data_IF_866653501580
#
_entry.id   IF_866653501580
#
_cell.length_a   1.000
_cell.length_b   1.000
_cell.length_c   1.000
_cell.angle_alpha   90.00
_cell.angle_beta   90.00
_cell.angle_gamma   90.00
#
_symmetry.space_group_name_H-M   'P 1'
#
loop_
_entity.id
_entity.type
_entity.pdbx_description
1 polymer ?
#
# COMPACT_ATOMS: atom_id res chain seq x y z
N UNK A 1 -27.92 -0.74 -9.76
CA UNK A 1 -28.69 -1.67 -9.28
C UNK A 1 -28.69 -2.72 -9.96
N UNK A 2 -29.02 -2.35 -11.14
CA UNK A 2 -29.70 -3.30 -12.59
C UNK A 2 -27.99 -3.80 -12.95
N UNK A 3 -26.88 -2.91 -13.10
CA UNK A 3 -25.28 -3.67 -13.51
C UNK A 3 -25.63 -5.05 -12.54
N UNK A 4 -25.47 -4.66 -11.23
CA UNK A 4 -25.04 -5.54 -10.39
C UNK A 4 -25.53 -6.67 -10.30
N UNK A 5 -27.11 -6.81 -10.24
CA UNK A 5 -27.46 -7.82 -10.32
C UNK A 5 -27.51 -8.81 -11.71
N UNK A 6 -26.90 -7.93 -12.70
CA UNK A 6 -26.51 -8.72 -14.21
C UNK A 6 -24.75 -9.11 -13.71
N UNK A 7 -24.43 -8.74 -12.89
CA UNK A 7 -22.87 -9.23 -12.90
C UNK A 7 -23.39 -10.62 -11.63
N UNK A 8 -23.93 -10.20 -11.01
CA UNK A 8 -24.18 -11.20 -10.09
C UNK A 8 -24.66 -12.35 -10.74
N UNK A 9 -25.66 -12.54 -11.41
CA UNK A 9 -26.11 -13.15 -12.39
C UNK A 9 -25.30 -14.42 -13.23
N UNK A 10 -24.04 -13.95 -14.02
CA UNK A 10 -23.34 -13.96 -14.66
C UNK A 10 -22.42 -14.97 -14.26
N UNK A 11 -22.10 -14.60 -12.62
CA UNK A 11 -21.29 -15.30 -11.42
C UNK A 11 -21.81 -16.76 -11.34
N UNK A 12 -23.07 -16.46 -11.37
CA UNK A 12 -23.46 -17.42 -11.29
C UNK A 12 -23.41 -19.07 -12.37
N UNK A 13 -22.99 -18.44 -13.43
CA UNK A 13 -22.76 -19.28 -14.63
C UNK A 13 -21.72 -19.88 -15.03
N UNK A 14 -20.49 -19.25 -13.86
CA UNK A 14 -18.90 -19.58 -14.23
C UNK A 14 -19.27 -21.17 -13.90
N UNK A 15 -19.82 -21.87 -12.98
CA UNK A 15 -19.89 -23.06 -12.56
C UNK A 15 -19.79 -23.89 -14.25
N UNK A 16 -20.94 -24.15 -14.86
CA UNK A 16 -21.37 -24.39 -16.32
C UNK A 16 -20.34 -23.92 -17.26
N UNK A 17 -19.91 -22.95 -17.36
CA UNK A 17 -18.45 -22.65 -18.09
C UNK A 17 -17.46 -23.75 -17.86
N UNK A 18 -16.97 -23.08 -16.29
CA UNK A 18 -15.64 -24.40 -16.06
C UNK A 18 -16.31 -26.10 -16.76
N UNK A 19 -17.12 -26.11 -16.41
CA UNK A 19 -17.08 -27.50 -16.92
C UNK A 19 -17.48 -28.06 -18.21
N UNK A 20 -17.71 -27.23 -19.44
CA UNK A 20 -17.61 -27.04 -20.78
C UNK A 20 -15.81 -27.12 -20.77
N UNK A 21 -15.04 -26.69 -20.43
CA UNK A 21 -13.48 -26.13 -20.46
C UNK A 21 -12.93 -27.71 -19.84
N UNK A 22 -13.09 -27.91 -18.56
CA UNK A 22 -12.54 -28.88 -18.16
C UNK A 22 -12.95 -30.59 -18.31
N UNK A 23 -14.03 -30.54 -18.82
CA UNK A 23 -14.64 -32.06 -19.25
C UNK A 23 -16.07 -32.08 -18.62
N UNK A 24 -15.01 -32.40 -17.03
CA UNK A 24 -15.68 -32.67 -15.43
C UNK A 24 -15.10 -32.58 -14.88
N UNK A 25 -15.86 -31.66 -13.42
CA UNK A 25 -14.86 -31.46 -12.53
C UNK A 25 -16.09 -31.61 -11.72
N UNK A 26 -15.70 -31.72 -10.39
CA UNK A 26 -16.48 -32.11 -8.75
C UNK A 26 -17.20 -30.80 -8.51
N UNK A 27 -18.45 -30.37 -8.57
CA UNK A 27 -18.50 -28.93 -8.12
C UNK A 27 -18.80 -28.89 -6.60
N UNK A 28 -18.88 -30.01 -6.10
CA UNK A 28 -18.71 -30.08 -4.49
C UNK A 28 -17.30 -29.54 -3.74
N UNK A 29 -16.34 -29.21 -5.17
CA UNK A 29 -14.77 -28.85 -4.41
C UNK A 29 -14.81 -27.42 -5.11
N UNK A 30 -15.96 -26.67 -5.77
CA UNK A 30 -16.05 -25.09 -5.83
C UNK A 30 -16.51 -24.65 -4.67
N UNK A 31 -15.53 -23.95 -3.79
CA UNK A 31 -16.45 -22.74 -3.22
C UNK A 31 -16.16 -21.21 -3.22
N UNK A 32 -17.28 -20.77 -3.35
CA UNK A 32 -17.98 -19.51 -3.68
C UNK A 32 -17.25 -18.89 -2.65
N UNK A 33 -16.50 -17.62 -2.27
CA UNK A 33 -16.15 -16.53 -1.18
C UNK A 33 -16.63 -15.43 -1.98
N UNK A 34 -17.67 -15.03 -0.88
CA UNK A 34 -17.79 -13.23 -1.13
C UNK A 34 -16.80 -12.22 -1.19
N UNK A 35 -16.83 -11.30 -2.16
CA UNK A 35 -15.60 -10.82 -2.41
C UNK A 35 -14.81 -9.99 -0.59
N UNK A 36 -16.03 -9.30 0.09
CA UNK A 36 -16.22 -8.66 1.18
C UNK A 36 -15.43 -9.51 2.65
N UNK A 37 -15.97 -10.75 2.19
CA UNK A 37 -15.63 -12.01 3.64
C UNK A 37 -14.10 -11.73 3.24
N UNK A 38 -13.58 -12.36 2.03
CA UNK A 38 -12.15 -12.92 1.43
C UNK A 38 -11.13 -12.14 1.86
N UNK A 39 -11.64 -10.29 1.68
CA UNK A 39 -10.62 -9.41 2.37
C UNK A 39 -10.97 -9.29 4.06
N UNK A 40 -11.96 -9.88 4.13
CA UNK A 40 -12.36 -9.83 6.22
C UNK A 40 -11.24 -11.07 6.49
N UNK A 41 -11.41 -11.81 5.95
CA UNK A 41 -11.03 -13.14 5.94
C UNK A 41 -9.19 -12.96 5.87
N UNK A 42 -9.02 -12.35 4.85
CA UNK A 42 -7.14 -12.00 4.67
C UNK A 42 -6.30 -10.81 5.97
N UNK A 43 -7.15 -10.58 6.35
CA UNK A 43 -6.94 -9.23 7.28
C UNK A 43 -7.31 -10.58 9.03
N UNK A 44 -8.39 -10.72 9.20
CA UNK A 44 -8.65 -11.20 10.61
C UNK A 44 -8.04 -12.27 11.18
N UNK A 45 -8.07 -13.35 9.76
CA UNK A 45 -7.42 -15.12 9.96
C UNK A 45 -5.46 -14.73 10.12
N UNK A 46 -5.22 -13.67 9.31
CA UNK A 46 -3.73 -13.27 9.42
C UNK A 46 -3.25 -12.40 10.55
N UNK A 47 -3.91 -12.00 11.39
CA UNK A 47 -3.70 -11.06 12.76
C UNK A 47 -3.63 -11.72 13.60
N UNK A 48 -3.01 -11.40 14.73
CA UNK A 48 -2.33 -12.13 16.10
C UNK A 48 -3.88 -11.83 16.89
N UNK A 49 -4.76 -11.42 16.55
CA UNK A 49 -5.97 -11.36 17.44
C UNK A 49 -7.33 -12.09 17.57
N UNK A 50 -7.49 -12.57 18.99
CA UNK A 50 -8.96 -13.97 18.96
C UNK A 50 -10.05 -12.82 18.87
N UNK A 51 -10.03 -11.56 19.17
CA UNK A 51 -11.39 -10.77 18.86
C UNK A 51 -10.95 -9.56 18.66
N UNK A 52 -11.51 -8.72 17.29
CA UNK A 52 -11.72 -7.88 16.83
C UNK A 52 -12.66 -7.58 15.81
N UNK A 53 -12.94 -6.15 15.54
CA UNK A 53 -13.90 -5.57 14.21
C UNK A 53 -12.59 -5.68 13.01
N UNK A 54 -13.29 -6.03 12.27
CA UNK A 54 -12.61 -6.39 10.60
C UNK A 54 -13.58 -5.14 9.64
N UNK A 55 -12.77 -3.88 9.49
CA UNK A 55 -13.24 -2.82 8.67
C UNK A 55 -12.78 -3.64 7.35
N UNK A 56 -13.90 -3.79 6.04
CA UNK A 56 -12.78 -3.95 4.38
C UNK A 56 -13.84 -2.68 3.79
N UNK A 57 -12.45 -1.72 2.93
CA UNK A 57 -13.18 -0.44 2.90
C UNK A 57 -12.40 -0.51 1.51
N UNK A 58 -13.67 -0.58 0.44
CA UNK A 58 -13.22 -1.18 -1.10
C UNK A 58 -14.26 -0.16 -1.78
N UNK A 59 -13.66 -0.01 -3.50
CA UNK A 59 -14.60 0.20 -4.41
C UNK A 59 -15.71 -0.47 -4.72
N UNK A 60 -16.32 -1.62 -4.65
CA UNK A 60 -17.25 -2.23 -5.06
C UNK A 60 -16.60 -3.82 -4.67
N UNK A 61 -17.54 -4.57 -3.62
CA UNK A 61 -17.74 -6.06 -3.94
C UNK A 61 -18.70 -6.10 -4.60
N UNK A 62 -19.70 -7.36 -4.50
CA UNK A 62 -20.60 -7.48 -5.05
C UNK A 62 -21.97 -6.17 -5.53
N UNK A 63 -22.12 -5.79 -4.24
CA UNK A 63 -23.08 -4.54 -3.99
C UNK A 63 -22.63 -3.38 -3.01
N UNK A 64 -21.79 -4.30 -1.89
CA UNK A 64 -21.33 -3.33 -0.51
C UNK A 64 -19.95 -2.78 -1.04
N UNK A 65 -19.90 -1.29 -0.75
CA UNK A 65 -18.78 -0.83 -1.01
C UNK A 65 -17.67 -0.49 0.65
N UNK A 66 -18.52 -0.78 1.51
CA UNK A 66 -17.55 -1.07 2.82
C UNK A 66 -18.59 -1.89 3.77
N UNK A 67 -17.65 -3.50 4.42
CA UNK A 67 -18.38 -4.30 5.24
C UNK A 67 -17.63 -3.66 5.97
N UNK A 68 -18.67 -4.30 7.93
CA UNK A 68 -17.67 -4.58 9.14
C UNK A 68 -18.00 -5.79 9.70
N UNK A 69 -16.80 -6.66 9.56
CA UNK A 69 -17.46 -8.10 10.50
C UNK A 69 -16.81 -7.74 11.79
N UNK A 70 -17.30 -8.75 12.45
CA UNK A 70 -16.99 -9.17 14.29
C UNK A 70 -16.38 -10.59 13.85
N UNK A 71 -15.03 -10.46 14.25
CA UNK A 71 -14.01 -11.51 14.14
C UNK A 71 -14.10 -12.06 15.42
N UNK A 72 -14.36 -13.46 15.56
CA UNK A 72 -14.28 -14.19 16.99
C UNK A 72 -13.46 -15.59 16.89
N UNK A 73 -12.66 -15.72 17.57
CA UNK A 73 -11.85 -17.12 16.82
C UNK A 73 -11.36 -16.93 15.91
N UNK A 74 -12.47 -18.38 15.05
CA UNK A 74 -11.88 -18.95 14.08
C UNK A 74 -13.58 -18.24 13.00
N UNK A 75 -14.28 -17.34 13.81
CA UNK A 75 -15.50 -17.29 13.27
C UNK A 75 -15.68 -15.35 12.59
N UNK A 76 -16.49 -14.73 11.40
CA UNK A 76 -16.49 -14.01 11.00
C UNK A 76 -18.14 -13.00 10.76
N UNK A 77 -18.42 -12.92 11.43
CA UNK A 77 -20.34 -12.29 11.32
C UNK A 77 -20.13 -10.60 10.75
N UNK A 78 -20.70 -10.84 9.63
CA UNK A 78 -21.12 -9.31 8.90
C UNK A 78 -22.02 -8.38 9.99
N UNK A 79 -21.72 -7.51 10.42
CA UNK A 79 -22.82 -6.56 11.50
C UNK A 79 -22.20 -4.88 10.77
N UNK A 80 -21.98 -4.87 9.75
CA UNK A 80 -22.67 -4.00 8.68
C UNK A 80 -22.07 -3.79 7.58
N UNK A 81 -23.19 -2.70 6.93
CA UNK A 81 -22.74 -2.80 5.58
C UNK A 81 -22.99 -1.81 5.12
N UNK A 82 -22.14 -0.98 4.46
CA UNK A 82 -22.94 0.29 3.67
C UNK A 82 -22.92 -0.17 1.46
N UNK A 83 -23.96 0.22 1.27
CA UNK A 83 -24.14 -0.07 -0.41
C UNK A 83 -23.91 0.71 -1.36
N UNK A 84 -23.19 0.36 -2.76
CA UNK A 84 -22.96 1.06 -3.38
C UNK A 84 -24.63 1.93 -3.54
N UNK A 85 -24.41 3.29 -4.11
CA UNK A 85 -23.18 4.15 -4.54
C UNK A 85 -22.13 4.77 -3.66
N UNK A 86 -22.72 4.13 -2.19
CA UNK A 86 -21.86 5.19 -1.47
C UNK A 86 -20.07 4.51 -0.66
N UNK A 87 -19.56 4.86 -2.20
CA UNK A 87 -18.00 4.12 -1.99
C UNK A 87 -17.29 5.06 -1.79
N UNK A 88 -16.02 4.99 -1.04
CA UNK A 88 -14.40 5.93 -0.97
C UNK A 88 -13.62 6.01 -1.84
N UNK A 89 -13.60 3.88 -2.11
CA UNK A 89 -12.71 3.86 -3.12
C UNK A 89 -13.31 4.35 -4.49
N UNK A 90 -14.17 4.46 -4.70
CA UNK A 90 -14.37 5.31 -6.22
C UNK A 90 -14.80 6.76 -6.21
N UNK A 91 -14.48 7.08 -5.10
CA UNK A 91 -14.53 8.78 -5.08
C UNK A 91 -12.88 8.91 -5.26
N UNK A 92 -11.91 8.63 -4.90
CA UNK A 92 -10.84 7.99 -5.53
C UNK A 92 -10.27 8.18 -6.35
N UNK A 93 -11.07 6.61 -7.31
CA UNK A 93 -10.73 6.54 -8.58
C UNK A 93 -11.37 7.70 -9.71
N UNK A 94 -12.44 8.17 -9.45
CA UNK A 94 -13.09 9.36 -9.99
C UNK A 94 -12.46 10.71 -9.71
N UNK A 95 -11.45 11.12 -8.84
CA UNK A 95 -11.45 12.36 -8.46
C UNK A 95 -9.85 11.71 -9.24
N UNK A 96 -8.85 10.60 -9.46
CA UNK A 96 -8.14 10.74 -9.62
C UNK A 96 -8.20 10.80 -11.25
N UNK A 97 -9.10 10.25 -12.08
CA UNK A 97 -9.35 10.68 -13.28
C UNK A 97 -9.68 11.39 -13.66
N UNK A 98 -10.60 12.60 -12.66
CA UNK A 98 -10.52 13.96 -13.06
C UNK A 98 -10.06 14.62 -12.95
N UNK A 99 -8.85 14.18 -12.03
CA UNK A 99 -7.49 15.31 -11.98
C UNK A 99 -6.27 14.25 -12.84
N UNK A 100 -7.11 13.98 -14.39
CA UNK A 100 -5.83 13.81 -15.30
C UNK A 100 -5.01 12.62 -14.45
N UNK A 101 -4.73 11.51 -13.70
CA UNK A 101 -4.28 11.05 -13.52
C UNK A 101 -5.68 8.98 -13.76
N UNK A 102 -4.53 8.51 -13.71
CA UNK A 102 -5.39 6.99 -13.60
C UNK A 102 -5.69 6.39 -12.97
N UNK A 103 -7.02 5.67 -12.85
CA UNK A 103 -8.03 5.41 -11.81
C UNK A 103 -7.00 4.56 -10.81
N UNK A 104 -5.97 3.96 -11.15
CA UNK A 104 -4.75 3.31 -10.07
C UNK A 104 -3.81 4.39 -9.49
N UNK A 105 -3.97 5.17 -9.96
CA UNK A 105 -3.15 6.79 -9.31
C UNK A 105 -3.22 7.09 -8.30
N UNK A 106 -4.21 6.95 -7.35
CA UNK A 106 -4.66 7.20 -5.88
C UNK A 106 -3.72 8.08 -5.02
N UNK A 107 -2.66 6.56 -5.15
CA UNK A 107 -1.55 7.00 -3.91
C UNK A 107 -0.96 8.45 -4.94
N UNK A 108 -0.65 8.66 -5.91
CA UNK A 108 -0.17 10.35 -5.84
C UNK A 108 -0.96 11.12 -5.48
N UNK A 109 -2.68 11.12 -5.65
CA UNK A 109 -3.44 11.98 -4.99
C UNK A 109 -3.89 12.15 -3.89
N UNK A 110 -2.72 11.18 -3.02
CA UNK A 110 -2.75 10.99 -1.65
C UNK A 110 -1.30 11.66 -1.30
N UNK A 111 -0.44 11.91 -2.23
CA UNK A 111 0.81 12.61 -2.00
C UNK A 111 0.53 14.19 -2.27
N UNK A 112 -0.54 14.18 -3.13
CA UNK A 112 -0.82 15.68 -3.91
C UNK A 112 -1.77 16.49 -2.80
N UNK A 113 -2.36 15.67 -1.77
CA UNK A 113 -3.57 16.27 -0.87
C UNK A 113 -2.55 16.68 0.25
N UNK A 114 -1.59 16.77 0.70
CA UNK A 114 -0.29 17.57 1.53
C UNK A 114 -0.11 18.84 1.05
N UNK A 115 -0.15 19.12 -0.37
CA UNK A 115 -0.06 20.55 -0.76
C UNK A 115 -1.38 21.98 -1.30
N UNK A 116 -2.20 21.01 -0.28
CA UNK A 116 -3.54 22.06 -0.42
C UNK A 116 -4.25 22.05 0.83
N UNK A 117 -5.05 22.94 0.93
CA UNK A 117 -6.04 23.43 2.36
C UNK A 117 -6.92 22.81 2.24
N UNK A 118 -7.74 21.90 2.75
CA UNK A 118 -8.90 20.88 2.38
C UNK A 118 -10.28 21.89 2.72
N UNK A 119 -10.05 22.90 3.17
CA UNK A 119 -11.20 24.70 3.94
C UNK A 119 -11.38 25.15 2.96
N UNK A 120 -10.81 25.30 2.06
CA UNK A 120 -11.26 25.89 0.77
C UNK A 120 -12.17 25.96 -0.27
N UNK A 121 -11.99 24.49 -0.75
CA UNK A 121 -13.50 23.60 -1.41
C UNK A 121 -14.20 22.70 -0.72
N UNK A 122 -14.53 23.05 0.60
CA UNK A 122 -15.45 21.99 1.48
C UNK A 122 -16.74 22.21 1.02
N UNK A 123 -17.38 23.61 1.00
CA UNK A 123 -18.68 23.49 0.98
C UNK A 123 -19.18 23.26 -0.33
N UNK A 124 -17.96 23.03 -1.67
CA UNK A 124 -18.29 22.53 -2.79
C UNK A 124 -18.34 21.07 -2.93
N UNK A 125 -17.71 20.79 -1.84
CA UNK A 125 -17.21 19.38 -2.10
C UNK A 125 -18.32 18.39 -1.25
N UNK A 126 -19.00 19.16 -0.31
CA UNK A 126 -20.49 18.51 -0.05
C UNK A 126 -21.19 18.36 -0.75
N UNK A 127 -21.26 19.49 -2.00
CA UNK A 127 -22.78 18.35 -3.10
C UNK A 127 -22.15 17.25 -3.56
N UNK A 128 -20.69 16.95 -3.61
CA UNK A 128 -20.26 15.63 -4.10
C UNK A 128 -20.77 14.58 -2.70
N UNK A 129 -19.84 14.52 -1.85
CA UNK A 129 -19.92 13.54 -0.86
C UNK A 129 -19.77 14.60 0.59
N UNK A 130 -21.13 13.82 1.62
CA UNK A 130 -21.24 14.42 2.69
C UNK A 130 -20.99 13.32 4.06
N UNK A 131 -20.85 13.67 5.33
CA UNK A 131 -21.12 12.76 6.09
C UNK A 131 -22.35 12.80 6.94
N UNK A 132 -23.37 11.46 7.02
CA UNK A 132 -24.73 11.41 7.09
C UNK A 132 -24.94 10.21 8.57
N UNK A 133 -25.43 10.96 9.68
CA UNK A 133 -25.19 9.75 10.90
C UNK A 133 -26.60 8.53 10.60
N UNK A 134 -27.48 8.39 9.62
CA UNK A 134 -27.90 7.08 9.69
C UNK A 134 -27.16 6.27 8.81
N UNK A 135 -26.59 6.67 7.45
CA UNK A 135 -25.64 5.62 7.01
C UNK A 135 -24.47 5.43 7.07
N UNK A 136 -23.40 6.23 6.85
CA UNK A 136 -22.35 6.89 7.61
C UNK A 136 -21.90 8.42 6.75
N UNK A 137 -21.72 8.05 5.54
CA UNK A 137 -21.80 8.92 4.47
C UNK A 137 -22.86 9.06 3.33
N UNK A 138 -22.96 9.63 2.70
CA UNK A 138 -23.46 9.62 1.31
C UNK A 138 -22.85 10.60 0.21
N UNK A 139 -23.00 9.94 -0.70
CA UNK A 139 -22.48 10.64 -2.53
C UNK A 139 -23.70 10.72 -3.64
N UNK A 140 -23.35 11.79 -4.13
CA UNK A 140 -24.12 12.10 -5.05
C UNK A 140 -23.70 11.33 -6.41
N UNK A 141 -24.02 10.78 -6.64
CA UNK A 141 -24.05 9.41 -7.67
C UNK A 141 -24.45 10.33 -8.85
N UNK A 142 -25.58 11.07 -8.94
CA UNK A 142 -25.97 11.76 -10.08
C UNK A 142 -24.24 12.89 -10.36
N UNK A 143 -23.43 13.47 -9.32
CA UNK A 143 -22.56 14.57 -9.61
C UNK A 143 -21.54 13.20 -10.43
N UNK A 144 -21.36 12.28 -9.52
CA UNK A 144 -19.94 11.68 -9.63
C UNK A 144 -20.20 10.35 -10.54
N UNK A 145 -21.42 10.03 -10.95
CA UNK A 145 -21.21 8.98 -12.44
C UNK A 145 -20.31 8.12 -12.09
N UNK A 146 -20.28 7.49 -10.93
CA UNK A 146 -19.57 6.27 -10.90
C UNK A 146 -19.76 5.27 -12.22
N UNK A 147 -18.32 4.79 -12.85
CA UNK A 147 -18.28 3.69 -13.60
C UNK A 147 -18.73 4.42 -14.81
N UNK A 148 -18.82 5.60 -15.09
CA UNK A 148 -19.01 6.11 -16.30
C UNK A 148 -17.81 7.68 -17.02
N UNK A 149 -17.29 7.55 -17.86
CA UNK A 149 -16.19 8.24 -18.09
C UNK A 149 -16.90 9.70 -18.02
N UNK A 150 -18.16 9.73 -18.32
CA UNK A 150 -18.39 11.48 -17.86
C UNK A 150 -18.22 11.73 -16.47
N UNK A 151 -17.79 13.50 -17.12
CA UNK A 151 -16.79 14.00 -16.15
C UNK A 151 -18.24 15.21 -15.59
N UNK A 152 -19.27 15.70 -16.66
CA UNK A 152 -20.12 16.87 -16.34
C UNK A 152 -20.35 17.16 -15.33
N UNK A 153 -20.93 16.47 -14.97
CA UNK A 153 -21.59 16.69 -12.96
C UNK A 153 -19.82 17.03 -12.30
N UNK A 154 -18.92 16.56 -12.38
CA UNK A 154 -17.65 17.12 -10.91
C UNK A 154 -17.27 18.36 -11.99
N UNK A 155 -17.50 18.77 -13.01
CA UNK A 155 -16.73 19.62 -14.02
C UNK A 155 -18.03 20.98 -14.12
N UNK A 156 -19.03 20.91 -13.60
CA UNK A 156 -20.05 21.91 -13.07
C UNK A 156 -19.63 22.52 -11.83
N UNK A 157 -19.02 21.33 -11.05
CA UNK A 157 -18.72 22.23 -9.81
C UNK A 157 -17.48 22.42 -9.77
N UNK A 158 -16.39 21.78 -9.99
CA UNK A 158 -14.93 22.19 -9.98
C UNK A 158 -13.91 23.16 -11.50
N UNK A 159 -14.99 23.22 -12.61
CA UNK A 159 -14.48 23.39 -13.58
C UNK A 159 -13.95 22.25 -14.41
N UNK A 160 -13.26 22.24 -15.58
CA UNK A 160 -12.56 21.42 -17.12
C UNK A 160 -12.06 20.41 -15.97
N UNK A 161 -12.29 18.89 -16.60
CA UNK A 161 -11.30 17.90 -16.16
C UNK A 161 -9.76 18.05 -16.25
N UNK A 162 -8.93 17.81 -15.60
CA UNK A 162 -7.40 18.03 -16.12
C UNK A 162 -7.16 16.89 -16.92
N UNK A 163 -6.16 17.37 -17.95
CA UNK A 163 -5.65 16.48 -19.03
C UNK A 163 -4.16 16.55 -18.45
N UNK A 164 -3.70 15.14 -18.78
CA UNK A 164 -2.11 14.87 -17.81
C UNK A 164 -1.11 15.50 -18.25
N UNK A 165 -1.59 16.52 -19.58
CA UNK A 165 -0.56 17.44 -19.19
C UNK A 165 0.09 18.69 -19.20
N UNK A 166 -1.29 19.25 -18.55
CA UNK A 166 -1.56 20.23 -17.90
C UNK A 166 -0.90 20.76 -16.54
N UNK A 167 -0.34 21.53 -16.28
CA UNK A 167 0.01 21.77 -15.06
C UNK A 167 -1.41 21.34 -14.18
N UNK A 168 -0.41 21.24 -12.36
CA UNK A 168 -1.38 20.89 -11.40
C UNK A 168 -1.21 21.81 -10.48
N UNK A 169 -2.51 22.63 -10.88
CA UNK A 169 -2.81 23.83 -10.63
C UNK A 169 -3.37 24.00 -8.64
N UNK A 170 -3.45 25.11 -7.83
CA UNK A 170 -3.79 25.15 -6.16
C UNK A 170 -5.25 24.66 -5.93
N UNK A 171 -6.21 24.89 -7.30
CA UNK A 171 -7.12 23.96 -6.71
C UNK A 171 -7.40 22.50 -6.85
N UNK A 172 -6.48 22.19 -8.13
CA UNK A 172 -6.75 20.69 -7.66
C UNK A 172 -5.75 20.16 -6.67
N UNK A 173 -4.75 20.51 -6.22
CA UNK A 173 -4.55 20.46 -4.69
C UNK A 173 -5.32 20.45 -3.36
N UNK A 174 -6.05 21.57 -3.55
CA UNK A 174 -7.00 21.91 -2.72
C UNK A 174 -8.15 20.89 -2.85
N UNK A 175 -8.66 20.12 -3.83
CA UNK A 175 -9.52 19.13 -4.38
C UNK A 175 -9.12 17.88 -3.72
N UNK A 176 -7.88 17.19 -3.49
CA UNK A 176 -7.10 16.44 -3.06
C UNK A 176 -7.20 16.53 -2.16
N UNK A 177 -6.31 17.76 -1.19
CA UNK A 177 -6.90 17.76 0.15
C UNK A 177 -8.45 17.29 0.59
N UNK A 178 -9.38 18.12 -0.12
CA UNK A 178 -10.82 18.30 0.77
C UNK A 178 -11.27 16.24 0.62
N UNK A 179 -10.63 15.96 -0.50
CA UNK A 179 -11.09 14.32 -0.79
C UNK A 179 -10.80 13.63 0.67
N UNK A 180 -9.39 13.77 0.86
CA UNK A 180 -8.34 13.48 1.76
C UNK A 180 -8.85 13.47 3.12
N UNK A 181 -9.57 14.83 3.42
CA UNK A 181 -10.00 15.03 4.79
C UNK A 181 -11.58 14.35 5.12
N UNK A 182 -12.45 14.76 3.98
CA UNK A 182 -13.34 13.44 3.85
C UNK A 182 -13.33 12.35 4.15
N UNK A 183 -12.40 11.72 3.65
CA UNK A 183 -12.18 10.63 3.66
C UNK A 183 -11.70 9.73 5.31
N UNK A 184 -10.73 11.02 5.38
CA UNK A 184 -10.69 10.69 7.13
C UNK A 184 -11.50 10.95 8.07
N UNK A 185 -12.48 12.31 8.01
CA UNK A 185 -13.38 11.72 8.99
C UNK A 185 -14.60 11.06 8.41
N UNK A 186 -14.46 10.50 7.29
CA UNK A 186 -15.61 9.20 6.85
C UNK A 186 -15.33 8.34 7.82
N UNK A 187 -14.07 7.61 7.89
CA UNK A 187 -13.27 6.62 8.75
C UNK A 187 -13.30 6.56 10.47
N UNK A 188 -13.30 8.12 10.82
CA UNK A 188 -13.49 8.02 12.19
C UNK A 188 -15.00 8.00 12.71
N UNK A 189 -15.68 8.58 11.76
CA UNK A 189 -17.40 8.15 12.09
C UNK A 189 -17.78 6.79 12.30
N UNK A 190 -16.76 5.64 11.07
CA UNK A 190 -17.32 4.33 11.09
C UNK A 190 -16.36 3.63 12.64
N UNK A 191 -15.58 4.25 12.87
CA UNK A 191 -14.67 3.84 14.12
C UNK A 191 -15.90 3.85 15.32
N UNK A 192 -15.90 5.17 15.10
CA UNK A 192 -17.03 5.76 16.61
C UNK A 192 -18.42 5.09 16.40
N UNK A 193 -18.71 4.97 15.50
CA UNK A 193 -20.01 4.04 15.12
C UNK A 193 -20.02 2.58 15.24
N UNK A 194 -18.91 2.17 15.09
CA UNK A 194 -18.63 0.54 15.51
C UNK A 194 -18.74 0.19 17.03
N UNK A 195 -17.42 1.11 17.62
CA UNK A 195 -17.17 1.13 19.21
C UNK A 195 -17.98 1.70 19.81
N UNK A 196 -19.35 1.64 19.67
CA UNK A 196 -20.87 1.97 20.14
C UNK A 196 -21.47 0.75 20.11
N UNK A 197 -21.36 -0.12 18.89
CA UNK A 197 -21.78 -1.49 19.15
C UNK A 197 -21.13 -2.21 20.32
N UNK A 198 -19.85 -2.01 20.75
CA UNK A 198 -19.48 -2.68 21.98
C UNK A 198 -17.79 -2.36 21.65
N UNK A 199 -17.39 -2.57 23.11
CA UNK A 199 -15.57 -2.26 23.37
C UNK A 199 -15.27 -2.88 22.49
N UNK A 200 -14.27 -2.70 21.48
CA UNK A 200 -13.70 -3.84 20.85
C UNK A 200 -11.82 -3.11 20.95
N UNK A 201 -11.07 -4.16 21.36
CA UNK A 201 -9.57 -3.43 21.65
C UNK A 201 -8.97 -3.55 20.46
N UNK A 202 -9.58 -4.72 19.25
CA UNK A 202 -8.57 -3.90 17.99
C UNK A 202 -9.08 -4.52 16.82
N UNK A 203 -8.71 -3.57 15.87
CA UNK A 203 -9.36 -3.69 14.11
C UNK A 203 -8.23 -4.33 13.04
N UNK A 204 -9.20 -4.84 12.72
CA UNK A 204 -8.06 -5.48 11.08
C UNK A 204 -9.03 -4.42 10.11
N UNK A 205 -8.03 -4.38 9.07
CA UNK A 205 -8.48 -3.28 7.98
C UNK A 205 -8.00 -3.97 6.63
N UNK A 206 -9.06 -4.12 5.60
CA UNK A 206 -8.44 -4.53 4.35
C UNK A 206 -9.78 -3.74 3.39
N UNK A 207 -9.30 -4.01 2.09
CA UNK A 207 -9.72 -3.43 0.89
C UNK A 207 -8.96 -2.41 0.54
N UNK A 208 -9.11 -1.88 -1.21
CA UNK A 208 -7.54 -1.44 -1.22
C UNK A 208 -8.08 0.18 -0.87
N UNK A 209 -9.16 0.84 -0.10
CA UNK A 209 -8.99 2.22 0.60
C UNK A 209 -7.78 2.12 2.00
N UNK A 210 -7.81 0.45 2.16
CA UNK A 210 -7.14 0.74 3.31
C UNK A 210 -5.11 0.52 2.93
N UNK A 211 -4.74 1.14 1.82
CA UNK A 211 -3.76 1.42 1.45
C UNK A 211 -3.29 2.63 1.98
N UNK A 212 -4.28 3.94 2.01
CA UNK A 212 -4.57 5.22 2.71
C UNK A 212 -4.00 5.23 3.68
N UNK A 213 -2.50 5.14 3.92
CA UNK A 213 -1.45 5.42 4.97
C UNK A 213 -1.90 6.53 6.09
N UNK A 214 -2.22 7.68 5.45
CA UNK A 214 -2.56 8.75 6.37
C UNK A 214 -3.88 8.72 7.34
N UNK A 215 -5.03 8.21 6.39
CA UNK A 215 -6.31 7.74 6.91
C UNK A 215 -5.60 6.96 7.97
N UNK A 216 -5.30 5.65 7.81
CA UNK A 216 -4.68 4.58 8.85
C UNK A 216 -4.26 5.02 9.82
N UNK A 217 -3.04 6.35 10.13
CA UNK A 217 -2.29 6.77 11.00
C UNK A 217 -3.49 7.74 11.98
N UNK A 218 -4.54 8.27 11.43
CA UNK A 218 -5.58 9.03 11.67
C UNK A 218 -6.43 8.12 13.09
N UNK A 219 -6.39 6.81 12.36
CA UNK A 219 -7.39 5.68 12.64
C UNK A 219 -6.57 5.58 14.03
N UNK A 220 -5.50 4.84 13.51
CA UNK A 220 -4.84 4.84 14.88
C UNK A 220 -4.63 5.66 15.85
N UNK A 221 -4.48 6.48 16.02
CA UNK A 221 -4.47 8.09 16.93
C UNK A 221 -6.06 8.18 17.93
N UNK A 222 -6.84 8.05 16.83
CA UNK A 222 -8.34 8.65 16.94
C UNK A 222 -9.44 7.44 17.09
N UNK A 223 -9.47 6.95 16.80
CA UNK A 223 -10.53 5.47 16.23
C UNK A 223 -10.94 4.51 17.45
N UNK A 224 -9.85 4.87 18.82
CA UNK A 224 -10.26 3.91 19.84
C UNK A 224 -10.30 2.84 19.88
N UNK A 225 -8.93 2.08 19.25
CA UNK A 225 -8.86 1.27 19.18
C UNK A 225 -7.10 0.97 20.17
N UNK A 226 -6.93 -0.33 20.89
CA UNK A 226 -5.44 -0.69 21.54
C UNK A 226 -4.22 -1.20 20.08
N UNK A 227 -5.04 -1.58 19.25
CA UNK A 227 -4.21 -2.03 18.10
C UNK A 227 -4.84 -2.24 17.10
N UNK A 228 -4.05 -2.43 15.68
CA UNK A 228 -4.89 -2.00 14.33
C UNK A 228 -3.58 -3.06 13.53
N UNK A 229 -4.12 -3.99 13.03
CA UNK A 229 -3.79 -4.71 11.83
C UNK A 229 -4.10 -4.41 10.62
N UNK A 230 -3.41 -4.42 9.14
CA UNK A 230 -3.59 -3.92 8.16
C UNK A 230 -2.63 -5.10 7.37
N UNK A 231 -4.05 -5.04 6.77
CA UNK A 231 -3.10 -6.50 5.19
C UNK A 231 -2.54 -6.20 4.55
N UNK A 232 -1.38 -6.52 4.47
CA UNK A 232 -0.03 -5.68 3.69
C UNK A 232 -0.38 -6.03 1.97
N UNK A 233 -1.35 -6.87 1.49
CA UNK A 233 -2.01 -6.61 0.60
C UNK A 233 -3.37 -6.40 0.48
N UNK A 234 -3.74 -5.50 0.68
CA UNK A 234 -5.04 -4.72 1.51
C UNK A 234 -6.21 -4.79 0.48
N UNK A 235 -5.58 -4.77 -0.99
CA UNK A 235 -6.52 -4.43 -2.34
C UNK A 235 -6.71 -5.62 -2.35
N UNK A 236 -7.50 -6.45 -4.14
CA UNK A 236 -7.84 -7.31 -4.49
C UNK A 236 -6.93 -8.51 -4.43
N UNK A 237 -5.48 -8.07 -4.44
CA UNK A 237 -4.56 -8.79 -4.47
C UNK A 237 -4.18 -9.98 -3.02
N UNK A 238 -4.93 -9.27 -2.21
CA UNK A 238 -5.05 -10.14 -0.99
C UNK A 238 -6.33 -11.10 -1.01
N UNK A 239 -7.01 -10.88 -1.45
CA UNK A 239 -8.55 -11.47 -1.59
C UNK A 239 -8.30 -13.20 -1.95
N UNK A 240 -7.23 -13.45 -3.01
CA UNK A 240 -6.79 -15.18 -2.81
C UNK A 240 -6.26 -15.58 -1.59
N UNK A 241 -5.35 -15.35 -0.95
CA UNK A 241 -5.47 -15.42 0.71
C UNK A 241 -6.68 -15.43 1.64
N UNK A 242 -7.28 -14.19 1.56
CA UNK A 242 -8.45 -14.63 2.16
C UNK A 242 -9.56 -15.78 1.81
N UNK A 243 -9.74 -15.91 0.88
CA UNK A 243 -10.67 -16.81 0.28
C UNK A 243 -10.33 -18.49 0.77
N UNK A 244 -8.62 -18.82 0.70
CA UNK A 244 -8.43 -20.08 1.20
C UNK A 244 -8.65 -19.83 2.47
N UNK A 245 -8.16 -18.89 3.18
CA UNK A 245 -8.22 -18.92 4.99
C UNK A 245 -9.82 -18.76 4.79
N UNK A 246 -10.71 -18.46 4.48
CA UNK A 246 -12.26 -19.00 4.70
C UNK A 246 -12.52 -20.23 4.30
N UNK A 247 -12.23 -20.66 3.59
CA UNK A 247 -12.12 -22.11 3.47
C UNK A 247 -11.84 -22.95 4.81
N UNK A 248 -10.68 -23.11 4.42
CA UNK A 248 -9.88 -23.12 6.00
C UNK A 248 -10.40 -22.98 7.48
N UNK A 249 -10.72 -21.87 7.53
CA UNK A 249 -11.15 -22.15 9.18
C UNK A 249 -12.73 -21.96 8.78
N UNK A 250 -13.22 -21.14 8.19
CA UNK A 250 -14.98 -20.66 8.13
C UNK A 250 -15.75 -21.92 7.50
N UNK A 251 -15.09 -22.52 6.66
CA UNK A 251 -15.74 -23.58 5.98
C UNK A 251 -15.74 -25.41 6.31
N UNK A 252 -13.91 -25.25 6.48
CA UNK A 252 -13.96 -26.45 7.21
C UNK A 252 -13.44 -26.99 8.19
N UNK A 253 -13.75 -25.88 8.78
CA UNK A 253 -13.45 -25.62 10.73
C UNK A 253 -12.66 -25.90 11.21
N UNK A 254 -11.36 -25.78 10.69
CA UNK A 254 -10.15 -25.96 11.29
C UNK A 254 -9.91 -24.53 12.29
N UNK A 255 -8.77 -24.79 12.89
CA UNK A 255 -8.16 -23.80 13.69
C UNK A 255 -7.76 -22.54 13.06
N UNK A 256 -6.99 -21.61 13.50
CA UNK A 256 -6.36 -20.78 12.79
C UNK A 256 -4.94 -21.14 13.25
N UNK A 257 -3.94 -21.07 12.47
CA UNK A 257 -2.56 -21.56 12.94
C UNK A 257 -1.52 -20.51 12.29
N UNK A 258 -1.81 -19.37 11.53
CA UNK A 258 -1.12 -18.34 11.14
C UNK A 258 -1.37 -17.23 11.44
N UNK A 259 0.11 -16.54 11.46
CA UNK A 259 0.19 -14.82 12.07
C UNK A 259 1.06 -14.04 10.80
N UNK A 260 0.34 -13.20 9.92
CA UNK A 260 1.37 -12.97 8.98
C UNK A 260 1.91 -11.61 9.79
N UNK A 261 2.98 -12.09 10.14
CA UNK A 261 4.05 -11.32 10.86
C UNK A 261 4.93 -10.11 9.55
N UNK A 262 4.94 -10.83 8.45
CA UNK A 262 5.85 -10.15 7.70
C UNK A 262 5.15 -10.48 6.33
N UNK A 263 5.67 -9.65 5.17
CA UNK A 263 5.20 -9.90 3.74
C UNK A 263 6.00 -10.22 2.90
N UNK A 264 7.40 -11.49 3.51
CA UNK A 264 8.02 -11.78 2.26
C UNK A 264 7.43 -13.23 2.14
N UNK A 265 6.45 -13.48 1.56
CA UNK A 265 5.75 -14.87 0.54
C UNK A 265 5.90 -14.92 -0.71
N UNK A 266 6.61 -14.04 -1.43
CA UNK A 266 6.82 -14.38 -2.94
C UNK A 266 7.97 -15.79 -3.21
N UNK A 267 8.82 -15.59 -4.26
CA UNK A 267 9.79 -16.17 -4.50
C UNK A 267 11.23 -15.67 -4.06
N UNK A 268 11.92 -16.94 -3.89
CA UNK A 268 13.42 -16.83 -3.69
C UNK A 268 13.96 -17.67 -4.95
N UNK A 269 15.55 -16.83 -5.19
CA UNK A 269 16.25 -17.39 -6.39
C UNK A 269 17.63 -17.78 -5.42
N UNK A 270 18.03 -19.16 -5.65
CA UNK A 270 19.35 -19.81 -5.50
C UNK A 270 20.54 -19.05 -5.82
N UNK A 271 21.71 -18.92 -5.45
CA UNK A 271 22.88 -18.59 -6.34
C UNK A 271 22.95 -19.14 -7.65
N UNK A 272 22.82 -20.10 -8.05
CA UNK A 272 23.03 -21.06 -9.15
C UNK A 272 22.12 -20.19 -10.65
N UNK A 273 20.71 -19.68 -9.62
CA UNK A 273 19.55 -19.72 -10.60
C UNK A 273 19.96 -17.44 -10.63
N UNK A 274 20.94 -16.76 -10.21
CA UNK A 274 21.40 -15.85 -9.83
C UNK A 274 22.47 -15.77 -11.18
N UNK A 275 23.35 -16.76 -10.90
CA UNK A 275 24.83 -17.09 -11.69
C UNK A 275 24.38 -17.36 -13.10
N UNK A 276 23.22 -18.39 -13.82
CA UNK A 276 22.48 -18.35 -14.82
C UNK A 276 21.83 -16.78 -15.35
N UNK A 277 21.58 -15.81 -14.84
CA UNK A 277 20.80 -14.80 -14.95
C UNK A 277 21.50 -14.09 -15.20
N UNK A 278 22.95 -13.99 -14.42
CA UNK A 278 24.16 -13.09 -15.00
C UNK A 278 24.42 -13.60 -16.41
N UNK A 279 24.94 -14.63 -16.01
CA UNK A 279 25.59 -15.42 -17.42
C UNK A 279 25.34 -15.26 -18.58
N UNK A 280 23.75 -14.28 -18.80
CA UNK A 280 22.82 -14.32 -19.95
C UNK A 280 23.23 -12.80 -20.51
N UNK A 281 23.85 -11.76 -19.47
CA UNK A 281 24.92 -10.70 -20.01
C UNK A 281 25.55 -10.56 -20.20
N UNK A 282 26.14 -9.03 -20.26
CA UNK A 282 27.66 -8.46 -20.72
C UNK A 282 27.91 -7.92 -19.31
N UNK A 283 27.03 -7.65 -18.17
CA UNK A 283 27.74 -7.19 -16.92
C UNK A 283 28.95 -8.40 -16.00
N UNK A 284 29.76 -7.31 -15.86
CA UNK A 284 30.33 -8.46 -14.38
C UNK A 284 30.09 -8.20 -13.48
N UNK A 285 29.94 -9.63 -12.73
CA UNK A 285 29.90 -9.66 -11.30
C UNK A 285 30.75 -9.95 -10.77
N UNK A 286 30.84 -9.87 -9.29
CA UNK A 286 31.53 -9.32 -7.90
C UNK A 286 30.88 -10.75 -7.07
N UNK A 287 30.95 -11.98 -6.89
CA UNK A 287 31.09 -12.34 -5.14
C UNK A 287 31.41 -11.81 -4.10
N UNK A 288 30.55 -10.93 -2.81
CA UNK A 288 31.30 -10.31 -2.25
C UNK A 288 30.63 -11.41 -0.99
N UNK A 289 31.68 -11.07 -0.05
CA UNK A 289 31.37 -11.84 1.54
C UNK A 289 30.28 -11.21 2.24
N UNK A 290 30.28 -9.67 2.10
CA UNK A 290 29.29 -8.53 3.32
C UNK A 290 28.42 -7.78 2.53
N UNK A 291 27.45 -7.79 1.40
CA UNK A 291 26.89 -7.24 0.70
C UNK A 291 26.50 -6.31 1.85
N UNK A 292 25.29 -6.57 2.55
CA UNK A 292 25.22 -5.09 3.28
C UNK A 292 25.90 -4.66 3.63
N UNK A 293 27.05 -4.75 3.98
CA UNK A 293 28.12 -3.45 4.66
C UNK A 293 28.99 -2.60 3.53
N UNK A 294 28.85 -3.51 1.99
CA UNK A 294 29.42 -2.61 1.03
C UNK A 294 28.06 -1.82 0.37
N UNK A 295 26.78 -2.16 0.21
CA UNK A 295 25.61 -1.85 0.20
C UNK A 295 25.50 -0.13 0.76
N UNK A 296 25.76 -0.37 2.33
CA UNK A 296 25.44 0.40 3.44
C UNK A 296 26.69 1.86 2.82
N UNK A 297 28.05 1.34 2.66
CA UNK A 297 29.01 2.27 1.89
C UNK A 297 29.10 2.84 0.83
N UNK A 298 27.97 2.55 -0.26
CA UNK A 298 27.56 2.97 -1.51
C UNK A 298 26.33 3.92 -1.21
N UNK A 299 25.87 3.12 -0.32
CA UNK A 299 24.45 4.39 -0.11
C UNK A 299 24.85 5.59 0.38
N UNK A 300 25.87 5.58 1.49
CA UNK A 300 26.26 6.90 2.34
C UNK A 300 27.31 7.28 1.83
N UNK A 301 27.89 6.82 0.51
CA UNK A 301 28.42 7.73 -0.98
C UNK A 301 27.28 8.21 -1.85
N UNK A 302 26.34 8.23 -1.47
CA UNK A 302 25.37 9.19 -1.95
C UNK A 302 24.66 8.48 -3.62
N UNK A 303 25.12 7.07 -3.48
CA UNK A 303 25.08 5.86 -5.00
C UNK A 303 23.63 5.48 -4.42
N UNK A 304 22.62 4.89 -5.86
CA UNK A 304 21.50 4.33 -5.44
C UNK A 304 21.81 3.14 -5.71
N UNK A 305 21.37 2.20 -4.95
CA UNK A 305 21.92 0.60 -4.85
C UNK A 305 20.02 0.05 -4.86
N UNK A 306 20.20 -0.98 -5.84
CA UNK A 306 19.43 -1.93 -6.22
C UNK A 306 19.20 -2.88 -5.79
N UNK A 307 18.31 -3.51 -4.77
CA UNK A 307 18.86 -4.53 -3.71
C UNK A 307 17.94 -5.60 -3.83
N UNK A 308 18.15 -6.63 -4.28
CA UNK A 308 17.28 -7.81 -4.25
C UNK A 308 17.95 -9.16 -3.59
N UNK A 309 16.92 -9.35 -2.82
CA UNK A 309 17.22 -10.30 -1.74
C UNK A 309 16.60 -11.53 -1.39
N UNK A 310 16.65 -12.64 -0.88
CA UNK A 310 15.61 -13.61 -0.81
C UNK A 310 14.26 -13.39 -1.30
N UNK A 311 12.98 -13.80 -0.63
CA UNK A 311 11.59 -13.90 -0.65
C UNK A 311 11.55 -12.93 -1.33
N UNK A 312 10.74 -12.20 -1.85
CA UNK A 312 9.72 -11.23 -2.30
C UNK A 312 8.64 -11.03 -1.94
N UNK A 313 8.20 -9.53 -1.30
CA UNK A 313 7.63 -8.74 -0.46
C UNK A 313 6.19 -9.32 -1.83
N UNK A 314 5.33 -9.58 -0.94
CA UNK A 314 3.60 -9.72 -1.14
C UNK A 314 3.35 -8.06 -0.98
N UNK A 315 2.17 -7.59 -2.06
CA UNK A 315 1.50 -6.29 -2.07
C UNK A 315 2.09 -5.34 -3.05
N UNK A 316 1.53 -4.08 -2.70
CA UNK A 316 1.99 -2.97 -3.48
C UNK A 316 3.59 -2.52 -2.90
N UNK A 317 4.33 -3.13 -1.89
CA UNK A 317 4.88 -2.28 -1.43
C UNK A 317 6.29 -3.10 -1.47
N UNK A 318 7.78 -2.10 -1.95
CA UNK A 318 8.54 -3.22 -1.23
C UNK A 318 9.53 -2.92 0.01
N UNK A 319 9.78 -3.64 0.62
CA UNK A 319 9.88 -3.70 2.06
C UNK A 319 11.20 -4.18 2.59
N UNK A 320 12.13 -4.43 1.54
CA UNK A 320 13.93 -4.53 1.78
C UNK A 320 14.25 -5.54 1.13
N UNK A 321 13.15 -6.27 0.04
CA UNK A 321 14.09 -7.22 -0.56
C UNK A 321 13.74 -7.22 -1.84
N UNK A 322 13.10 -6.28 -2.49
CA UNK A 322 13.10 -5.67 -3.78
C UNK A 322 12.91 -4.41 -3.81
N UNK A 323 14.07 -3.93 -3.31
CA UNK A 323 14.13 -1.84 -3.18
C UNK A 323 15.09 -1.44 -3.69
N UNK A 324 15.04 -0.11 -4.39
CA UNK A 324 15.88 0.61 -4.33
C UNK A 324 16.15 1.35 -3.15
N UNK A 325 17.40 1.67 -2.80
CA UNK A 325 18.11 2.28 -1.67
C UNK A 325 18.91 3.55 -1.85
N UNK A 326 18.70 4.86 -0.93
CA UNK A 326 19.45 5.64 -1.14
C UNK A 326 19.34 6.20 -0.08
N UNK A 327 20.23 7.16 0.49
CA UNK A 327 20.50 8.13 1.35
C UNK A 327 19.71 8.97 1.80
N UNK A 328 18.93 8.95 3.12
CA UNK A 328 17.82 9.70 3.14
C UNK A 328 17.95 11.21 3.66
N UNK A 329 19.77 11.40 4.07
CA UNK A 329 20.03 12.87 4.26
C UNK A 329 19.92 13.80 3.55
N UNK A 330 20.36 13.50 2.12
CA UNK A 330 20.75 13.81 0.74
C UNK A 330 19.12 14.53 0.59
N UNK A 331 18.98 16.05 0.50
CA UNK A 331 17.74 16.93 -0.27
C UNK A 331 17.56 16.30 -2.03
N UNK A 332 18.43 16.78 -2.22
CA UNK A 332 18.43 16.66 -3.80
C UNK A 332 18.42 14.63 -4.66
N UNK A 333 18.37 13.92 -3.56
CA UNK A 333 17.92 12.22 -3.50
C UNK A 333 16.58 12.08 -4.71
N UNK A 334 15.81 13.29 -3.93
CA UNK A 334 14.55 12.65 -4.54
C UNK A 334 14.39 13.23 -6.01
N UNK A 335 15.08 14.05 -6.62
CA UNK A 335 14.80 15.11 -7.60
C UNK A 335 15.86 14.03 -8.82
N UNK A 336 17.09 13.32 -7.87
CA UNK A 336 17.97 12.31 -8.09
C UNK A 336 17.45 10.69 -8.77
N UNK A 337 16.37 10.60 -7.94
CA UNK A 337 15.62 9.26 -8.55
C UNK A 337 15.03 9.35 -9.24
N UNK A 338 14.11 10.64 -9.30
CA UNK A 338 12.85 10.61 -9.64
C UNK A 338 13.71 11.02 -11.43
N UNK A 339 14.40 11.74 -11.74
CA UNK A 339 15.42 11.74 -13.07
C UNK A 339 16.15 10.54 -13.37
N UNK A 340 16.56 9.76 -12.51
CA UNK A 340 17.27 9.01 -13.49
C UNK A 340 16.88 7.88 -13.53
N UNK A 341 15.88 6.94 -12.37
CA UNK A 341 15.01 5.67 -12.73
C UNK A 341 13.62 6.22 -12.69
N UNK A 342 12.63 6.70 -12.27
CA UNK A 342 11.66 6.87 -12.28
C UNK A 342 10.69 7.38 -13.13
N UNK A 343 10.93 8.62 -13.73
CA UNK A 343 10.60 9.62 -14.64
C UNK A 343 8.97 9.65 -14.14
N UNK A 344 9.18 10.50 -12.59
CA UNK A 344 7.67 10.80 -11.91
C UNK A 344 7.42 12.06 -11.52
N UNK A 345 6.70 12.95 -11.06
CA UNK A 345 6.25 14.11 -10.30
C UNK A 345 6.41 14.29 -9.70
N UNK A 346 7.45 15.49 -9.35
CA UNK A 346 7.83 15.86 -8.05
C UNK A 346 7.42 15.96 -7.03
N UNK A 347 6.14 16.04 -6.84
CA UNK A 347 5.07 15.98 -5.30
C UNK A 347 5.35 14.61 -4.68
N UNK A 348 6.04 13.18 -5.65
CA UNK A 348 5.62 11.95 -5.09
C UNK A 348 6.79 11.74 -3.66
N UNK A 349 6.19 11.16 -2.65
CA UNK A 349 6.94 11.33 -1.78
C UNK A 349 7.78 9.64 -1.39
N UNK A 350 9.22 9.48 -1.35
CA UNK A 350 9.83 8.51 -0.90
C UNK A 350 9.76 7.72 1.26
N UNK A 351 9.59 7.29 1.34
CA UNK A 351 9.73 6.24 2.33
C UNK A 351 10.93 5.70 2.76
N UNK A 352 10.92 6.10 4.52
CA UNK A 352 11.89 5.47 4.74
C UNK A 352 11.96 4.49 5.22
N UNK A 353 13.03 3.43 5.48
CA UNK A 353 13.43 1.73 6.08
C UNK A 353 14.36 1.99 7.37
N UNK A 354 13.32 2.34 8.38
CA UNK A 354 13.85 2.64 9.44
C UNK A 354 14.34 1.58 10.91
N UNK A 355 15.37 1.45 11.54
CA UNK A 355 15.52 0.23 12.49
C UNK A 355 14.24 0.43 13.73
N UNK A 356 13.73 -0.66 13.84
CA UNK A 356 12.52 -0.96 14.66
C UNK A 356 12.90 -0.30 16.09
N UNK A 357 13.77 -0.80 16.64
CA UNK A 357 14.35 0.04 17.88
C UNK A 357 14.89 1.21 17.98
N UNK A 358 14.97 2.18 16.53
CA UNK A 358 14.97 3.26 16.70
C UNK A 358 13.69 4.51 16.02
N UNK A 359 12.99 3.59 15.84
CA UNK A 359 11.84 4.25 14.78
C UNK A 359 11.09 5.36 16.06
N UNK A 360 10.93 5.16 16.72
CA UNK A 360 10.19 5.93 18.29
C UNK A 360 10.97 7.43 18.68
N UNK A 361 12.52 7.22 18.24
CA UNK A 361 13.32 8.36 18.54
C UNK A 361 13.27 9.13 17.20
N UNK A 362 12.86 9.10 16.00
CA UNK A 362 12.93 9.58 14.85
C UNK A 362 11.47 10.10 14.66
N UNK A 363 9.95 9.52 14.68
CA UNK A 363 8.90 10.13 14.39
C UNK A 363 7.52 9.65 15.88
N UNK A 364 6.63 10.31 15.41
CA UNK A 364 5.59 10.05 16.41
C UNK A 364 5.08 9.40 16.29
N UNK A 365 5.52 7.90 16.88
CA UNK A 365 4.78 6.17 16.71
C UNK A 365 3.64 6.55 17.98
N UNK A 366 2.15 6.31 18.16
CA UNK A 366 1.50 6.68 19.28
C UNK A 366 1.77 5.29 19.93
N UNK A 367 2.10 4.04 19.07
CA UNK A 367 1.43 2.93 19.14
C UNK A 367 2.53 1.73 18.16
N UNK A 368 3.21 0.68 18.43
CA UNK A 368 3.99 0.10 17.85
C UNK A 368 2.83 -1.41 17.09
N UNK A 369 2.90 -1.14 15.74
CA UNK A 369 1.66 -2.53 15.19
C UNK A 369 2.72 -2.77 14.03
N UNK A 370 2.34 -4.46 13.71
CA UNK A 370 2.72 -5.04 12.56
C UNK A 370 2.19 -4.12 11.23
N UNK A 371 1.88 -3.16 11.26
CA UNK A 371 1.55 -2.71 10.11
C UNK A 371 2.27 -1.22 10.19
N UNK A 372 3.11 -1.34 10.93
CA UNK A 372 4.31 -0.38 10.57
C UNK A 372 5.48 -1.24 10.00
N UNK A 373 5.39 -2.01 10.08
CA UNK A 373 6.63 -3.04 9.24
C UNK A 373 5.79 -3.09 8.00
N UNK A 374 4.69 -2.49 6.91
CA UNK A 374 4.41 -2.76 6.00
C UNK A 374 4.00 -1.60 5.20
N UNK A 375 4.40 -0.74 5.66
CA UNK A 375 4.54 0.93 5.22
C UNK A 375 2.86 1.78 4.79
N UNK A 376 2.37 0.98 5.97
CA UNK A 376 0.80 1.57 6.00
C UNK A 376 0.54 2.16 7.28
N UNK A 377 1.12 3.38 7.79
CA UNK A 377 1.39 4.27 8.34
C UNK A 377 2.49 5.58 7.82
N UNK A 378 1.62 6.96 8.21
CA UNK A 378 2.38 8.09 7.61
C UNK A 378 2.15 8.44 9.31
N UNK A 379 3.38 9.25 9.74
CA UNK A 379 3.54 9.55 10.81
C UNK A 379 4.97 10.92 11.10
N UNK A 380 4.18 11.96 11.95
CA UNK A 380 5.16 13.41 11.78
C UNK A 380 6.27 12.30 12.21
N UNK A 381 7.49 13.25 11.57
CA UNK A 381 8.83 12.94 12.13
C UNK A 381 8.70 14.22 14.07
N UNK A 382 9.60 13.71 14.78
CA UNK A 382 9.81 14.19 15.51
C UNK A 382 10.30 15.73 15.56
N UNK A 383 10.27 16.68 16.62
CA UNK A 383 10.65 18.14 16.20
C UNK A 383 12.73 17.96 16.05
N UNK A 384 12.70 18.86 14.89
CA UNK A 384 14.20 18.83 14.04
C UNK A 384 15.21 17.30 13.75
N UNK A 385 14.21 16.00 13.59
CA UNK A 385 14.35 14.89 12.55
C UNK A 385 14.12 15.14 11.65
N UNK A 386 13.40 15.89 10.91
CA UNK A 386 12.89 16.16 9.84
C UNK A 386 14.19 17.12 8.81
N UNK A 387 14.61 17.69 9.36
CA UNK A 387 16.07 18.12 8.74
C UNK A 387 16.58 17.55 8.69
N UNK A 388 17.13 16.59 9.46
CA UNK A 388 18.61 15.60 9.07
C UNK A 388 17.97 14.47 7.52
N UNK A 389 16.71 14.28 7.49
CA UNK A 389 15.86 13.30 6.72
C UNK A 389 15.53 13.44 5.45
N UNK A 390 15.62 14.81 5.20
CA UNK A 390 14.91 15.61 3.70
C UNK A 390 13.97 14.46 2.67
N UNK A 391 14.79 13.47 2.19
CA UNK A 391 14.70 12.97 1.11
C UNK A 391 13.39 12.28 1.35
N UNK A 392 13.10 11.84 2.62
CA UNK A 392 12.22 10.79 2.95
C UNK A 392 10.54 11.61 3.82
N UNK A 393 11.00 12.74 4.56
CA UNK A 393 9.67 12.96 5.04
C UNK A 393 9.27 14.26 3.85
N UNK A 394 7.51 14.41 4.36
CA UNK A 394 6.65 14.87 3.27
C UNK A 394 7.06 16.55 3.68
N UNK A 395 6.41 17.38 2.91
CA UNK A 395 5.83 18.75 3.15
C UNK A 395 5.30 18.82 4.66
N UNK A 396 4.22 18.25 4.84
CA UNK A 396 3.59 18.63 5.77
C UNK A 396 4.57 17.62 7.31
N UNK A 397 5.47 17.28 6.90
CA UNK A 397 6.66 16.67 7.69
C UNK A 397 6.14 15.41 8.38
N UNK A 398 5.56 14.85 7.74
CA UNK A 398 4.89 12.97 7.94
C UNK A 398 6.20 12.24 7.03
N UNK A 399 6.17 11.00 7.25
CA UNK A 399 7.10 10.19 6.85
C UNK A 399 5.85 8.79 6.65
N UNK A 400 6.01 8.15 5.56
CA UNK A 400 5.31 7.12 5.52
C UNK A 400 6.52 5.65 5.70
N UNK A 401 6.45 5.18 6.88
CA UNK A 401 8.01 4.61 7.37
C UNK A 401 7.76 2.74 7.34
N UNK A 402 9.09 2.41 6.96
CA UNK A 402 8.17 0.75 7.22
C UNK A 402 10.21 0.49 9.01
N UNK A 403 8.90 0.05 9.62
CA UNK A 403 10.16 -0.87 11.21
C UNK A 403 10.53 -1.87 10.35
N UNK A 404 11.98 -2.09 10.61
CA UNK A 404 12.51 -3.45 10.26
C UNK A 404 13.08 -4.06 11.45
N UNK A 405 12.73 -5.00 11.64
CA UNK A 405 12.70 -6.22 12.63
C UNK A 405 14.09 -7.07 12.40
N UNK A 406 14.76 -6.95 13.30
CA UNK A 406 16.33 -8.05 13.08
C UNK A 406 15.68 -9.61 12.91
N UNK A 407 14.60 -9.90 14.36
CA UNK A 407 13.85 -11.65 13.65
C UNK A 407 13.24 -11.58 12.44
N UNK A 408 13.01 -10.49 11.53
CA UNK A 408 11.73 -10.50 10.41
C UNK A 408 12.90 -10.85 9.05
N UNK A 409 13.78 -9.54 9.40
CA UNK A 409 14.77 -9.86 7.51
C UNK A 409 16.16 -9.41 8.71
N UNK A 410 17.07 -9.69 8.60
CA UNK A 410 18.47 -9.76 9.43
C UNK A 410 18.80 -9.10 8.56
N UNK A 411 19.10 -9.12 7.08
CA UNK A 411 19.69 -8.64 6.06
C UNK A 411 19.91 -7.80 5.82
N UNK A 412 18.21 -7.07 5.58
CA UNK A 412 18.16 -5.69 5.76
C UNK A 412 18.36 -5.02 6.69
N UNK A 413 17.82 -5.57 8.12
CA UNK A 413 18.01 -4.61 9.10
C UNK A 413 20.04 -4.69 9.42
N UNK A 414 20.40 -5.41 9.21
CA UNK A 414 22.25 -5.31 9.10
C UNK A 414 22.55 -4.17 8.09
N UNK A 415 22.08 -4.06 6.94
CA UNK A 415 22.80 -3.01 5.95
C UNK A 415 22.36 -1.52 6.43
N UNK A 416 20.80 -1.53 7.34
CA UNK A 416 20.21 -0.20 8.01
C UNK A 416 21.26 0.16 9.12
N UNK A 417 21.65 -1.35 10.09
CA UNK A 417 22.77 -0.90 10.99
C UNK A 417 23.76 -0.40 10.32
N UNK A 418 24.83 -1.14 9.86
CA UNK A 418 25.90 -0.54 8.96
C UNK A 418 25.92 1.17 8.45
N UNK A 419 24.71 1.03 7.39
CA UNK A 419 24.41 2.78 7.21
C UNK A 419 24.80 3.33 8.63
N UNK A 420 23.95 2.91 9.55
CA UNK A 420 23.36 4.01 10.80
C UNK A 420 24.96 3.97 11.49
N UNK A 421 25.47 2.98 11.62
CA UNK A 421 27.69 3.67 11.88
C UNK A 421 28.04 4.14 10.92
N UNK A 422 27.68 4.57 10.05
CA UNK A 422 28.63 5.32 9.10
C UNK A 422 27.91 6.95 9.07
N UNK A 423 26.45 6.71 9.16
CA UNK A 423 25.80 8.03 8.77
C UNK A 423 25.43 8.56 9.97
N UNK A 424 25.30 8.01 11.04
CA UNK A 424 24.76 8.18 12.46
C UNK A 424 22.89 8.56 12.05
N UNK A 425 22.18 8.23 11.28
CA UNK A 425 21.23 7.72 10.88
C UNK A 425 20.48 6.44 10.17
N UNK A 426 19.60 6.02 11.74
CA UNK A 426 19.08 4.45 11.10
C UNK A 426 17.98 4.00 10.43
N UNK A 427 18.65 4.53 9.59
CA UNK A 427 17.35 4.51 8.45
C UNK A 427 17.80 4.68 6.77
N UNK A 428 17.24 4.20 5.52
CA UNK A 428 17.57 4.20 4.21
C UNK A 428 16.21 4.71 3.39
N UNK A 429 16.09 5.93 2.29
CA UNK A 429 15.07 5.83 1.75
C UNK A 429 15.17 4.27 1.03
N UNK A 430 13.68 3.91 1.25
CA UNK A 430 13.51 3.02 0.53
C UNK A 430 12.16 3.33 -0.89
N UNK A 431 12.67 2.59 -1.92
CA UNK A 431 10.92 2.55 -2.63
C UNK A 431 11.10 1.65 -3.83
N UNK A 432 10.47 1.36 -4.58
CA UNK A 432 9.87 -0.01 -5.27
C UNK A 432 11.19 -0.31 -6.51
N UNK A 433 11.85 -1.65 -6.46
CA UNK A 433 12.77 -1.84 -7.77
C UNK A 433 11.44 -1.78 -8.59
N UNK A 434 11.72 -1.21 -9.41
CA UNK A 434 11.20 -0.39 -11.12
C UNK A 434 11.35 0.42 -11.28
N UNK A 435 10.95 0.20 -12.62
CA UNK A 435 10.83 1.93 -13.50
C UNK A 435 9.37 2.27 -13.61
N UNK A 436 8.83 2.11 -14.89
CA UNK A 436 7.19 2.04 -15.31
C UNK A 436 6.68 -0.05 -15.43
N UNK A 437 7.03 -0.62 -14.58
CA UNK A 437 6.77 -2.20 -14.17
C UNK A 437 6.38 -2.34 -13.32
N UNK A 438 5.71 -3.34 -12.74
CA UNK A 438 5.31 -3.72 -11.80
C UNK A 438 6.95 -4.15 -10.55
N UNK A 439 6.74 -4.47 -9.43
CA UNK A 439 8.36 -4.81 -8.97
C UNK A 439 8.44 -6.22 -9.43
N UNK A 440 10.34 -5.94 -9.56
CA UNK A 440 11.19 -7.01 -10.48
C UNK A 440 10.77 -8.32 -9.59
N UNK A 441 10.39 -9.05 -9.95
CA UNK A 441 10.33 -10.60 -9.72
C UNK A 441 11.70 -11.38 -9.52
N UNK A 442 12.12 -12.16 -11.07
CA UNK A 442 13.21 -12.25 -11.27
C UNK A 442 14.82 -11.87 -11.50
N UNK A 443 15.61 -12.42 -10.74
CA UNK A 443 16.91 -11.64 -11.50
C UNK A 443 16.81 -11.43 -12.62
N UNK A 444 16.60 -11.94 -13.73
CA UNK A 444 16.75 -11.22 -14.73
C UNK A 444 15.82 -9.85 -15.23
N UNK A 445 14.65 -9.94 -14.22
CA UNK A 445 13.94 -8.62 -14.08
C UNK A 445 14.99 -7.00 -13.37
N UNK A 446 15.62 -7.54 -12.06
CA UNK A 446 16.10 -6.60 -11.70
C UNK A 446 17.21 -6.40 -12.46
N UNK A 447 18.09 -7.41 -13.65
CA UNK A 447 19.25 -6.93 -13.91
C UNK A 447 18.84 -5.78 -15.12
N UNK A 448 17.59 -6.30 -15.95
CA UNK A 448 16.90 -5.72 -17.12
C UNK A 448 16.75 -4.51 -16.97
N UNK A 449 16.17 -3.79 -15.65
CA UNK A 449 15.85 -2.83 -14.80
C UNK A 449 17.43 -1.96 -14.36
N UNK A 450 18.18 -2.69 -14.08
CA UNK A 450 19.49 -1.99 -13.20
C UNK A 450 19.68 -1.76 -14.82
N UNK A 451 20.25 -2.25 -16.21
CA UNK A 451 20.28 -2.24 -17.33
C UNK A 451 19.93 -0.73 -18.00
N UNK A 452 18.60 -0.23 -18.20
CA UNK A 452 18.29 0.63 -18.23
C UNK A 452 17.46 2.03 -17.43
N UNK A 453 18.25 2.03 -16.38
CA UNK A 453 18.04 2.91 -15.31
C UNK A 453 19.27 3.51 -15.10
N UNK A 454 19.27 4.67 -14.42
CA UNK A 454 20.51 5.15 -13.86
C UNK A 454 20.96 4.38 -12.41
N UNK A 455 20.56 3.27 -12.16
CA UNK A 455 21.00 2.58 -10.63
C UNK A 455 22.37 2.74 -10.96
N UNK A 456 23.20 3.21 -9.56
CA UNK A 456 24.33 3.01 -9.68
C UNK A 456 25.15 1.26 -9.40
N UNK A 457 24.88 0.81 -8.12
CA UNK A 457 24.65 -0.85 -7.77
C UNK A 457 23.61 -1.81 -7.87
N UNK A 458 23.86 -2.66 -8.08
CA UNK A 458 22.89 -3.57 -8.23
C UNK A 458 23.70 -5.07 -7.31
N UNK A 459 22.81 -5.68 -6.46
CA UNK A 459 23.01 -6.42 -5.14
C UNK A 459 21.93 -7.60 -5.73
N UNK A 460 22.68 -8.92 -6.21
CA UNK A 460 21.44 -9.70 -6.49
C UNK A 460 21.86 -11.40 -5.41
N UNK A 461 20.93 -11.19 -4.03
CA UNK A 461 21.79 -12.44 -3.07
C UNK A 461 23.67 -11.80 -2.90
N UNK A 462 24.21 -12.61 -2.95
CA UNK A 462 25.34 -12.30 -2.72
C UNK A 462 26.91 -11.62 -3.97
N UNK A 463 25.82 -11.23 -5.00
CA UNK A 463 26.67 -10.71 -6.17
C UNK A 463 26.50 -9.59 -6.44
N UNK A 464 27.57 -8.46 -6.55
CA UNK A 464 27.81 -6.84 -6.82
C UNK A 464 27.92 -7.02 -8.40
N UNK A 465 26.85 -5.92 -8.97
CA UNK A 465 27.24 -5.80 -10.62
C UNK A 465 27.45 -3.95 -10.31
N UNK A 466 28.18 -3.55 -10.25
CA UNK A 466 28.42 -2.53 -10.31
C UNK A 466 28.41 -1.33 -11.70
N UNK A 467 27.69 -0.67 -12.16
CA UNK A 467 28.11 0.44 -13.18
C UNK A 467 29.12 1.66 -13.38
N UNK A 468 29.79 1.35 -14.17
CA UNK A 468 31.10 1.78 -14.99
C UNK A 468 31.02 3.09 -14.31
N UNK A 469 31.70 3.51 -13.90
CA UNK A 469 32.11 5.81 -14.13
C UNK A 469 31.96 6.61 -15.72
N UNK A 470 32.37 5.31 -16.83
CA UNK A 470 32.64 5.28 -18.05
C UNK A 470 31.09 4.95 -18.74
N UNK A 471 30.01 4.49 -18.82
CA UNK A 471 28.96 4.14 -19.14
C UNK A 471 27.50 4.98 -18.93
#
# INVERSE_FOLDING_TARGET
REGEMVFHQNLQRVPDELAKIVGSYRHDRLVWIDHHLAHAASAFYCSPFADALVMVIDGIGEFDSISVYRGHENSLEKVFSLPYPHSLGFLWEKFCTYLGFSEHDACKLMGLSSYGNPEVLAERFRQVAWLDSETLFKVDNNVTRFRSADMSGLEALFGPARHRDQAISVEHRNLAAALQHFTEKALLQLCQKMQALGPFDHLCLAGGTALNCVANAMMQQHGGFKEIYIQPAANDAGSAIGAALQVWCGVLGNQRQFVMNHALWGPEYSDAQIEEAIAQTMFAAEKVADPAAIAAALINEGKIVGWFQGRMETGPRALGNRSLLADPRRKDMRDILNRKIKHREDFRPFAPSVLAEAAEDWFEIPQRSLAGGFMLYAYPARPGKAEQIPAVVHVDKTSRIQTVDRAVNPRYHKLISEFARLSQVPMVLNTSFNDSEPIVMTPADAISTFARTGIDALFLGNYLIKRSENG
#
